data_IF_792764905946
#
_entry.id   IF_792764905946
#
_cell.length_a   1.000
_cell.length_b   1.000
_cell.length_c   1.000
_cell.angle_alpha   90.00
_cell.angle_beta   90.00
_cell.angle_gamma   90.00
#
_symmetry.space_group_name_H-M   'P 1'
#
loop_
_entity.id
_entity.type
_entity.pdbx_description
1 polymer ?
#
# COMPACT_ATOMS: atom_id res chain seq x y z
N UNK A 1 0.76 -4.64 26.36
CA UNK A 1 0.56 -5.74 27.32
C UNK A 1 -0.80 -5.51 28.81
N UNK A 2 -0.48 -4.49 28.99
CA UNK A 2 -1.41 -4.53 30.12
C UNK A 2 -2.93 -4.12 29.94
N UNK A 3 -2.62 -3.85 28.81
CA UNK A 3 -4.58 -3.51 28.33
C UNK A 3 -5.16 -4.83 28.25
N UNK A 4 -4.78 -5.82 27.51
CA UNK A 4 -4.98 -7.20 27.34
C UNK A 4 -5.12 -7.60 29.14
N UNK A 5 -4.25 -7.81 29.96
CA UNK A 5 -4.03 -8.44 31.11
C UNK A 5 -5.40 -7.86 32.12
N UNK A 6 -5.68 -6.45 31.77
CA UNK A 6 -6.68 -5.66 32.14
C UNK A 6 -7.91 -5.95 31.97
N UNK A 7 -7.96 -6.76 30.47
CA UNK A 7 -9.26 -7.27 30.39
C UNK A 7 -9.63 -8.58 30.13
N UNK A 8 -8.53 -9.53 31.24
CA UNK A 8 -8.53 -10.64 30.88
C UNK A 8 -7.99 -11.59 30.80
N UNK A 9 -6.74 -11.51 29.56
CA UNK A 9 -6.13 -12.21 29.15
C UNK A 9 -4.58 -13.09 29.93
N UNK A 10 -4.93 -14.24 30.32
CA UNK A 10 -4.18 -14.94 31.13
C UNK A 10 -2.78 -14.95 31.00
N UNK A 11 -2.25 -14.88 29.89
CA UNK A 11 -1.18 -14.33 29.23
C UNK A 11 -1.14 -13.73 27.65
N UNK A 12 -0.34 -12.95 27.87
CA UNK A 12 -0.03 -12.24 26.84
C UNK A 12 1.71 -12.29 26.39
N UNK A 13 1.42 -12.04 24.42
CA UNK A 13 3.25 -12.49 23.97
C UNK A 13 2.82 -11.60 23.02
N UNK A 14 3.96 -10.72 22.78
CA UNK A 14 4.11 -9.69 21.61
C UNK A 14 4.79 -10.18 20.87
N UNK A 15 4.44 -10.06 19.61
CA UNK A 15 5.01 -10.56 18.51
C UNK A 15 5.46 -9.37 17.29
N UNK A 16 6.73 -9.72 16.45
CA UNK A 16 7.09 -8.06 15.75
C UNK A 16 5.67 -8.47 14.65
N UNK A 17 5.15 -7.67 13.80
CA UNK A 17 4.40 -7.41 12.91
C UNK A 17 4.97 -8.15 11.63
N UNK A 18 6.50 -7.84 10.75
CA UNK A 18 6.50 -8.65 9.87
C UNK A 18 6.18 -10.01 10.30
N UNK A 19 6.72 -10.61 11.37
CA UNK A 19 7.03 -11.69 11.78
C UNK A 19 5.59 -12.71 11.69
N UNK A 20 4.92 -12.14 12.22
CA UNK A 20 3.48 -12.38 12.05
C UNK A 20 2.99 -12.60 10.57
N UNK A 21 3.02 -11.37 9.67
CA UNK A 21 2.69 -11.73 8.60
C UNK A 21 3.38 -13.05 7.77
N UNK A 22 4.39 -12.81 8.53
CA UNK A 22 5.54 -14.47 7.29
C UNK A 22 4.82 -15.60 7.79
N UNK A 23 4.41 -15.34 9.20
CA UNK A 23 3.73 -16.87 9.48
C UNK A 23 2.44 -17.01 9.33
N UNK A 24 1.31 -15.69 8.81
CA UNK A 24 0.23 -15.75 8.58
C UNK A 24 0.44 -15.98 6.96
N UNK A 25 1.15 -15.94 5.90
CA UNK A 25 1.74 -16.12 4.56
C UNK A 25 1.98 -17.69 4.67
N UNK A 26 2.33 -18.50 5.60
CA UNK A 26 2.65 -19.67 5.67
C UNK A 26 4.23 -19.90 4.78
N UNK A 27 5.24 -18.49 4.84
CA UNK A 27 6.15 -18.71 4.34
C UNK A 27 7.08 -19.45 5.37
N UNK A 28 7.95 -20.49 4.46
CA UNK A 28 9.53 -21.60 5.28
C UNK A 28 9.98 -20.88 4.92
N UNK A 29 10.48 -20.10 6.18
CA UNK A 29 12.25 -18.84 6.34
C UNK A 29 13.06 -20.40 6.44
N UNK A 30 12.52 -21.43 7.13
CA UNK A 30 13.89 -22.67 7.25
C UNK A 30 14.83 -22.65 5.74
N UNK A 31 13.82 -22.52 4.36
CA UNK A 31 14.28 -22.75 3.54
C UNK A 31 15.27 -21.65 2.24
N UNK A 32 14.73 -20.52 2.85
CA UNK A 32 15.34 -19.04 2.56
C UNK A 32 15.99 -18.26 3.04
N UNK A 33 16.94 -17.14 2.89
CA UNK A 33 17.63 -16.54 4.07
C UNK A 33 16.88 -15.61 4.59
N UNK A 34 15.95 -14.98 2.98
CA UNK A 34 14.71 -13.79 4.15
C UNK A 34 13.89 -13.20 2.74
N UNK A 35 12.98 -12.87 3.05
CA UNK A 35 11.44 -12.13 2.31
C UNK A 35 11.75 -10.95 2.45
N UNK A 36 11.11 -10.06 1.40
CA UNK A 36 10.73 -8.77 1.66
C UNK A 36 9.28 -8.59 1.70
N UNK A 37 8.79 -8.08 2.67
CA UNK A 37 7.22 -7.78 2.72
C UNK A 37 7.30 -6.25 2.78
N UNK A 38 5.95 -5.95 2.06
CA UNK A 38 5.73 -4.54 2.07
C UNK A 38 4.47 -4.28 2.22
N UNK A 39 3.73 -3.56 3.45
CA UNK A 39 2.44 -4.02 4.41
C UNK A 39 1.96 -2.59 3.68
N UNK A 40 1.20 -2.23 3.29
CA UNK A 40 0.62 -1.38 2.72
C UNK A 40 -0.82 -1.05 3.35
N UNK A 41 -0.59 -0.69 4.53
CA UNK A 41 -2.52 -0.56 5.41
C UNK A 41 -3.04 1.19 5.09
N UNK A 42 -4.28 0.90 5.76
CA UNK A 42 -5.37 2.01 5.81
C UNK A 42 -4.60 3.21 6.76
N UNK A 43 -3.80 3.16 7.51
CA UNK A 43 -2.71 3.90 8.53
C UNK A 43 -1.30 4.44 8.19
N UNK A 44 -0.70 3.46 7.84
CA UNK A 44 1.05 3.26 7.58
C UNK A 44 1.22 2.07 6.54
N UNK A 45 2.21 2.26 6.13
CA UNK A 45 3.20 1.51 5.43
C UNK A 45 3.94 0.80 6.06
N UNK A 46 4.47 -0.35 6.09
CA UNK A 46 6.26 -0.89 7.06
C UNK A 46 5.98 -1.70 5.82
N UNK A 47 8.00 -1.56 5.72
CA UNK A 47 8.19 -2.34 4.63
C UNK A 47 9.64 -2.89 5.70
N UNK A 48 9.64 -4.31 5.48
CA UNK A 48 10.41 -5.05 6.32
C UNK A 48 11.28 -6.56 5.63
N UNK A 49 12.55 -6.32 5.34
CA UNK A 49 13.00 -7.55 5.75
C UNK A 49 12.90 -8.65 6.57
N UNK A 50 12.52 -10.15 6.37
CA UNK A 50 12.42 -10.57 7.69
C UNK A 50 13.56 -12.64 7.22
N UNK A 51 14.44 -12.62 7.73
CA UNK A 51 15.36 -14.34 7.36
C UNK A 51 14.87 -14.52 9.05
N UNK A 52 15.41 -15.80 9.04
CA UNK A 52 14.94 -17.29 9.83
C UNK A 52 15.53 -16.11 11.25
N UNK A 53 16.24 -15.55 11.36
CA UNK A 53 16.84 -14.67 12.53
C UNK A 53 15.94 -13.67 13.40
N UNK A 54 14.67 -13.06 12.48
CA UNK A 54 14.22 -12.30 12.83
C UNK A 54 14.15 -11.36 11.84
N UNK A 55 13.74 -10.21 12.25
CA UNK A 55 13.83 -8.81 11.21
C UNK A 55 15.17 -8.13 10.76
N UNK A 56 15.60 -8.21 10.05
CA UNK A 56 17.09 -7.72 9.16
C UNK A 56 17.34 -6.36 9.05
N UNK A 57 15.90 -5.59 8.69
CA UNK A 57 15.93 -4.14 8.62
C UNK A 57 14.53 -4.15 7.96
N UNK A 58 14.34 -3.02 8.70
CA UNK A 58 12.69 -2.29 8.10
C UNK A 58 12.63 -0.71 8.00
N UNK A 59 11.56 -0.56 7.41
CA UNK A 59 11.44 1.01 7.17
C UNK A 59 9.79 0.89 7.60
N UNK A 60 9.17 2.42 8.15
CA UNK A 60 8.42 2.80 8.81
C UNK A 60 7.83 4.06 7.94
N UNK A 61 6.37 3.81 8.01
CA UNK A 61 6.16 5.22 7.16
C UNK A 61 4.58 5.63 7.17
N UNK A 62 3.94 6.58 7.35
CA UNK A 62 2.60 7.06 7.03
C UNK A 62 2.02 6.98 6.09
N UNK A 63 2.78 6.92 5.03
CA UNK A 63 1.90 6.48 4.04
C UNK A 63 1.37 5.47 3.62
N UNK A 64 -0.51 6.11 3.23
CA UNK A 64 -1.56 5.11 3.88
C UNK A 64 -2.63 5.29 2.54
N UNK A 65 -3.38 4.11 3.35
CA UNK A 65 -4.29 4.26 2.06
C UNK A 65 -5.25 5.43 2.23
N UNK A 66 -5.41 5.77 3.93
CA UNK A 66 -6.46 6.87 3.78
C UNK A 66 -5.43 7.97 3.82
N UNK A 67 -4.18 8.26 3.26
CA UNK A 67 -4.09 9.61 3.07
C UNK A 67 -4.22 9.29 1.77
N UNK A 68 -3.96 8.43 0.53
CA UNK A 68 -4.79 8.39 -0.57
C UNK A 68 -6.28 8.96 -0.81
N UNK A 69 -6.82 8.50 0.05
CA UNK A 69 -8.13 8.66 -0.06
C UNK A 69 -8.21 10.57 0.24
N UNK A 70 -7.73 11.18 0.73
CA UNK A 70 -7.19 12.42 1.19
C UNK A 70 -6.52 13.53 -0.09
N UNK A 71 -5.69 12.83 -0.40
CA UNK A 71 -5.18 13.19 -1.79
C UNK A 71 -6.09 12.95 -2.87
N UNK A 72 -7.15 11.88 -3.04
CA UNK A 72 -7.64 12.31 -4.15
C UNK A 72 -8.95 13.45 -3.81
N UNK A 73 -9.36 13.34 -2.86
CA UNK A 73 -10.57 14.30 -2.47
C UNK A 73 -10.22 15.49 -2.62
N UNK A 74 -9.11 16.15 -2.25
CA UNK A 74 -8.42 17.54 -2.15
C UNK A 74 -8.10 17.55 -4.23
N UNK A 75 -7.57 16.88 -5.02
CA UNK A 75 -7.81 16.96 -6.38
C UNK A 75 -9.03 17.43 -6.96
N UNK A 76 -10.50 16.45 -6.32
CA UNK A 76 -11.42 16.25 -6.85
C UNK A 76 -12.41 17.80 -6.33
N UNK A 77 -11.75 18.39 -5.41
CA UNK A 77 -12.50 19.26 -4.62
C UNK A 77 -11.31 20.85 -5.41
N UNK A 78 -10.22 20.91 -5.70
CA UNK A 78 -9.54 21.91 -6.37
C UNK A 78 -10.36 21.88 -7.99
N UNK A 79 -9.94 20.90 -8.92
CA UNK A 79 -10.27 20.95 -9.62
C UNK A 79 -11.75 21.21 -10.16
N UNK A 80 -12.58 20.27 -9.55
CA UNK A 80 -14.09 20.36 -10.15
C UNK A 80 -14.80 21.22 -8.94
N UNK A 81 -14.31 21.55 -7.91
CA UNK A 81 -15.44 22.48 -6.92
C UNK A 81 -16.17 21.27 -6.49
N UNK A 82 -15.67 20.30 -6.01
CA UNK A 82 -16.90 18.93 -6.10
C UNK A 82 -16.36 18.40 -4.29
N UNK A 83 -16.87 18.71 -3.13
CA UNK A 83 -16.93 17.88 -2.50
C UNK A 83 -17.50 16.43 -2.14
N UNK A 84 -16.25 15.57 -2.42
CA UNK A 84 -16.72 13.53 -2.17
C UNK A 84 -16.05 13.25 -0.43
N UNK A 85 -17.48 12.38 -0.17
CA UNK A 85 -16.54 11.45 0.83
C UNK A 85 -15.66 10.81 1.19
N UNK A 86 -14.83 9.78 1.79
CA UNK A 86 -13.77 9.16 2.37
C UNK A 86 -14.21 8.23 1.38
N UNK A 87 -15.54 7.36 1.51
CA UNK A 87 -15.90 5.64 0.88
C UNK A 87 -16.14 6.23 -1.02
N UNK A 88 -16.22 7.26 -1.19
CA UNK A 88 -16.06 7.74 -2.52
C UNK A 88 -14.81 7.79 -3.27
N UNK A 89 -13.66 8.80 -2.41
CA UNK A 89 -12.62 8.36 -3.19
C UNK A 89 -11.74 7.13 -2.54
N UNK A 90 -11.88 6.63 -1.56
CA UNK A 90 -11.81 4.79 -1.95
C UNK A 90 -12.27 4.05 -3.00
N UNK A 91 -13.10 3.92 -3.50
CA UNK A 91 -14.17 3.33 -4.34
C UNK A 91 -13.39 4.09 -5.75
N UNK A 92 -13.30 5.41 -5.59
CA UNK A 92 -12.76 5.75 -7.21
C UNK A 92 -11.25 5.39 -6.87
N UNK A 93 -10.19 5.11 -5.87
CA UNK A 93 -8.76 4.79 -5.97
C UNK A 93 -8.64 2.90 -6.12
N UNK A 94 -9.55 2.13 -5.82
CA UNK A 94 -9.89 0.89 -5.89
C UNK A 94 -10.45 0.75 -7.42
N UNK A 95 -10.82 1.38 -7.70
CA UNK A 95 -11.94 1.14 -9.25
C UNK A 95 -10.75 1.44 -10.41
N UNK A 96 -10.17 2.93 -10.58
CA UNK A 96 -9.63 3.88 -11.51
C UNK A 96 -7.71 3.06 -11.12
N UNK A 97 -7.03 2.98 -9.68
CA UNK A 97 -6.08 2.07 -9.28
C UNK A 97 -5.18 3.30 -9.61
N UNK A 98 -3.99 2.92 -10.43
CA UNK A 98 -2.43 3.57 -10.89
C UNK A 98 -1.85 2.60 -12.05
N UNK A 99 -1.87 3.29 -13.24
CA UNK A 99 -1.37 3.41 -14.55
C UNK A 99 -0.10 4.19 -15.09
N UNK A 100 0.99 3.09 -14.95
CA UNK A 100 2.26 3.71 -15.66
C UNK A 100 2.02 4.53 -16.57
N UNK A 101 1.36 4.27 -17.62
CA UNK A 101 1.44 4.78 -18.95
C UNK A 101 -0.17 5.53 -19.11
N UNK A 102 -0.49 6.62 -18.52
CA UNK A 102 -1.20 7.68 -18.50
C UNK A 102 -1.44 7.97 -19.96
N UNK A 103 -0.95 7.75 -20.99
CA UNK A 103 -1.59 8.16 -22.62
C UNK A 103 -2.44 7.02 -22.80
N UNK A 104 -2.46 6.10 -22.00
CA UNK A 104 -3.16 5.12 -22.66
C UNK A 104 -4.21 4.39 -21.32
N UNK A 105 -4.43 5.56 -20.16
CA UNK A 105 -5.77 4.98 -19.39
C UNK A 105 -6.78 6.36 -19.70
N UNK A 106 -7.62 5.12 -20.00
CA UNK A 106 -9.18 5.29 -20.85
C UNK A 106 -10.46 5.03 -19.89
N UNK A 107 -9.93 4.97 -18.41
CA UNK A 107 -10.42 4.27 -17.06
C UNK A 107 -11.24 5.65 -16.57
N UNK A 108 -12.55 5.44 -16.55
CA UNK A 108 -13.60 6.55 -15.93
C UNK A 108 -14.55 5.70 -14.95
N UNK A 109 -14.71 6.50 -13.69
CA UNK A 109 -15.33 6.11 -12.18
C UNK A 109 -16.49 7.44 -11.97
N UNK A 110 -17.77 7.15 -12.11
CA UNK A 110 -18.47 8.13 -11.61
C UNK A 110 -18.38 8.04 -10.40
N UNK A 111 -18.36 9.55 -9.84
CA UNK A 111 -19.03 9.80 -8.23
C UNK A 111 -19.97 10.60 -8.01
N UNK A 112 -21.09 10.60 -6.95
CA UNK A 112 -21.27 11.55 -6.31
C UNK A 112 -20.68 12.62 -5.38
N UNK A 113 -20.87 13.71 -5.28
CA UNK A 113 -20.17 14.97 -4.15
C UNK A 113 -21.44 15.59 -4.16
N UNK A 114 -21.44 17.07 -3.40
CA UNK A 114 -21.66 18.05 -2.94
C UNK A 114 -20.68 19.49 -4.20
N UNK A 115 -21.48 20.00 -4.59
CA UNK A 115 -20.84 21.52 -5.16
C UNK A 115 -20.48 22.19 -4.26
N UNK A 116 -19.09 22.91 -4.43
CA UNK A 116 -19.31 23.88 -3.15
C UNK A 116 -19.65 25.40 -3.81
N UNK A 117 -20.28 25.65 -5.24
CA UNK A 117 -20.72 26.56 -5.64
C UNK A 117 -22.09 26.68 -5.75
N UNK A 118 -22.58 26.08 -5.81
CA UNK A 118 -24.31 25.53 -5.65
C UNK A 118 -24.61 24.90 -4.06
N UNK A 119 -24.04 24.57 -3.32
CA UNK A 119 -24.40 22.98 -2.86
C UNK A 119 -24.90 22.32 -3.19
N UNK A 120 -25.45 21.70 -4.33
CA UNK A 120 -26.46 20.82 -4.84
C UNK A 120 -25.19 19.68 -4.72
N UNK A 121 -26.29 18.40 -4.46
CA UNK A 121 -25.91 16.95 -4.95
C UNK A 121 -25.48 17.41 -6.75
N UNK A 122 -24.41 16.64 -6.95
CA UNK A 122 -23.89 16.28 -8.39
C UNK A 122 -23.33 15.13 -8.83
N UNK A 123 -23.23 14.89 -9.73
CA UNK A 123 -22.58 13.71 -9.91
C UNK A 123 -21.31 14.07 -11.30
N UNK A 124 -20.02 13.69 -10.84
CA UNK A 124 -18.87 13.64 -11.98
C UNK A 124 -18.39 12.38 -12.25
N UNK A 125 -18.04 12.44 -13.84
CA UNK A 125 -17.27 11.36 -14.14
C UNK A 125 -15.57 11.51 -14.19
N UNK A 126 -14.94 11.19 -13.37
CA UNK A 126 -13.36 10.83 -12.45
C UNK A 126 -12.62 10.14 -13.52
N UNK A 127 -11.00 10.29 -14.41
CA UNK A 127 -10.30 9.98 -14.86
C UNK A 127 -10.00 9.12 -13.96
N UNK A 128 -8.48 7.94 -14.85
CA UNK A 128 -7.51 7.29 -13.79
C UNK A 128 -6.45 8.47 -13.73
N UNK A 129 -6.15 9.76 -14.48
CA UNK A 129 -5.19 10.55 -15.17
C UNK A 129 -5.17 11.20 -13.54
N UNK A 130 -6.72 11.88 -12.89
CA UNK A 130 -6.50 12.40 -12.03
C UNK A 130 -6.30 11.76 -10.72
N UNK A 131 -6.72 10.38 -10.63
CA UNK A 131 -6.62 9.78 -9.17
C UNK A 131 -5.20 9.56 -9.42
N UNK A 132 -4.44 8.91 -10.29
CA UNK A 132 -2.96 8.71 -10.70
C UNK A 132 -2.19 9.77 -10.25
N UNK A 133 -2.04 11.22 -10.38
CA UNK A 133 -1.80 12.19 -10.29
C UNK A 133 -2.05 12.51 -8.37
N UNK A 134 -3.15 12.44 -8.22
CA UNK A 134 -3.06 12.34 -6.15
C UNK A 134 -2.71 11.51 -5.72
N UNK A 135 -1.96 10.20 -6.40
CA UNK A 135 -1.39 9.21 -5.58
C UNK A 135 -0.23 9.02 -5.61
N UNK A 136 0.58 9.87 -7.00
CA UNK A 136 1.84 9.51 -7.24
C UNK A 136 2.88 10.40 -6.54
N UNK A 137 2.91 11.31 -5.68
CA UNK A 137 3.28 11.73 -4.52
C UNK A 137 3.71 10.90 -2.74
N UNK A 138 2.58 10.10 -2.88
CA UNK A 138 2.23 9.31 -1.37
C UNK A 138 3.22 7.71 -2.04
N UNK A 139 2.93 7.39 -3.69
CA UNK A 139 3.56 6.24 -4.20
C UNK A 139 4.88 6.16 -4.20
N UNK A 140 5.40 7.48 -4.76
CA UNK A 140 6.94 7.41 -4.86
C UNK A 140 7.27 8.23 -3.19
N UNK A 141 7.39 8.03 -2.40
CA UNK A 141 7.40 7.56 -0.65
C UNK A 141 7.41 6.53 -0.50
N UNK A 142 6.50 5.34 -1.06
CA UNK A 142 6.39 4.26 -0.41
C UNK A 142 7.66 4.02 -1.39
N UNK A 143 7.91 3.99 -2.70
CA UNK A 143 9.22 3.21 -3.41
C UNK A 143 10.21 4.06 -3.16
N UNK A 144 10.37 4.90 -2.84
CA UNK A 144 11.77 5.87 -1.86
C UNK A 144 11.95 4.30 -0.96
N UNK A 145 11.36 4.63 0.05
CA UNK A 145 11.14 3.56 1.13
C UNK A 145 11.21 1.91 0.69
N UNK A 146 10.87 1.46 -0.17
CA UNK A 146 11.21 0.09 -0.88
C UNK A 146 12.85 0.03 -1.41
N UNK A 147 13.11 0.94 -1.86
CA UNK A 147 14.59 1.14 -2.03
C UNK A 147 15.76 1.61 -0.78
N UNK A 148 15.18 2.20 -0.13
CA UNK A 148 16.12 2.05 0.95
C UNK A 148 16.39 1.04 1.77
N UNK A 149 15.05 0.33 1.76
CA UNK A 149 15.18 -0.95 2.59
C UNK A 149 15.99 -2.17 1.88
N UNK A 150 15.60 -2.01 0.34
CA UNK A 150 16.81 -2.81 -0.30
C UNK A 150 18.07 -2.59 -0.39
N UNK A 151 18.48 -1.66 -0.25
CA UNK A 151 19.88 -0.65 -0.84
C UNK A 151 20.61 -1.61 0.95
N UNK A 152 20.00 -1.40 2.15
CA UNK A 152 20.64 -1.83 3.42
C UNK A 152 20.22 -2.96 3.57
N UNK A 153 20.01 -4.33 2.64
CA UNK A 153 19.97 -5.03 2.95
C UNK A 153 21.09 -5.81 2.33
N UNK A 154 21.55 -7.31 2.95
CA UNK A 154 22.76 -8.05 2.82
C UNK A 154 22.78 -8.35 1.53
N UNK A 155 23.87 -8.80 0.77
CA UNK A 155 23.72 -9.43 -0.36
C UNK A 155 23.05 -10.91 -0.65
N UNK A 156 23.87 -11.66 0.41
CA UNK A 156 23.05 -13.21 0.44
C UNK A 156 21.50 -13.21 0.49
N UNK A 157 21.15 -12.21 1.42
CA UNK A 157 19.46 -12.30 1.53
C UNK A 157 18.57 -11.51 0.04
N UNK A 158 19.56 -10.32 -0.27
CA UNK A 158 18.93 -9.71 -1.64
C UNK A 158 18.92 -11.00 -2.76
N UNK A 159 19.63 -11.84 -2.94
CA UNK A 159 19.39 -13.06 -4.07
C UNK A 159 18.41 -13.50 -3.69
N UNK A 160 17.85 -13.60 -2.73
CA UNK A 160 16.39 -15.20 -2.32
C UNK A 160 15.44 -13.81 -2.89
N UNK A 161 15.53 -12.45 -2.15
CA UNK A 161 14.10 -12.08 -2.71
C UNK A 161 14.21 -11.30 -4.03
N UNK A 162 15.57 -11.24 -5.41
CA UNK A 162 15.38 -11.69 -6.41
C UNK A 162 14.81 -12.46 -6.90
N UNK A 163 14.70 -13.64 -6.33
CA UNK A 163 14.66 -14.82 -7.18
C UNK A 163 12.61 -15.17 -6.45
N UNK A 164 12.51 -15.19 -5.08
CA UNK A 164 11.44 -15.31 -4.97
C UNK A 164 10.16 -14.31 -5.44
N UNK A 165 10.89 -12.43 -4.95
CA UNK A 165 9.98 -11.34 -5.33
C UNK A 165 9.58 -10.83 -4.22
N UNK A 166 8.90 -9.55 -4.00
CA UNK A 166 8.27 -8.62 -3.13
C UNK A 166 7.35 -9.23 -2.78
N UNK A 167 6.31 -9.16 -1.24
CA UNK A 167 5.68 -10.03 -1.17
C UNK A 167 4.51 -8.39 -0.56
N UNK A 168 3.61 -8.13 -1.09
CA UNK A 168 2.40 -7.07 -0.79
C UNK A 168 1.38 -7.73 0.10
N UNK A 169 1.62 -6.95 0.96
CA UNK A 169 0.42 -7.09 1.97
C UNK A 169 -0.34 -5.74 2.77
N UNK A 170 -1.41 -5.72 3.23
CA UNK A 170 -2.35 -4.89 3.69
C UNK A 170 -3.15 -4.35 2.43
N UNK A 171 -4.72 -3.58 2.15
CA UNK A 171 -5.68 -3.33 1.94
C UNK A 171 -5.61 -2.80 0.32
N UNK A 172 -3.99 -1.84 0.38
CA UNK A 172 -3.72 -1.33 -0.84
C UNK A 172 -2.64 -1.54 -1.46
N UNK A 173 -1.77 -3.18 -1.17
CA UNK A 173 -2.11 -4.09 -1.63
C UNK A 173 -2.71 -4.41 -3.24
N UNK A 174 -4.04 -4.52 -2.96
CA UNK A 174 -5.08 -4.81 -4.03
C UNK A 174 -5.39 -3.34 -4.97
N UNK A 175 -4.50 -2.59 -4.93
CA UNK A 175 -4.48 -1.49 -5.72
C UNK A 175 -4.04 -1.84 -7.21
N UNK A 176 -4.84 -1.33 -8.38
CA UNK A 176 -4.95 -2.01 -9.25
C UNK A 176 -3.39 -1.47 -10.12
N UNK A 177 -2.45 -2.04 -10.39
CA UNK A 177 -1.39 -1.38 -11.03
C UNK A 177 -0.14 -1.31 -10.23
N UNK A 178 -0.19 -1.28 -8.95
CA UNK A 178 0.52 -0.95 -7.70
C UNK A 178 1.94 -2.17 -8.13
N UNK A 179 2.01 -3.43 -8.34
CA UNK A 179 2.44 -4.93 -8.33
C UNK A 179 3.52 -4.14 -9.73
N UNK A 180 3.08 -4.03 -10.96
CA UNK A 180 3.49 -3.36 -11.89
C UNK A 180 4.41 -2.35 -11.88
N UNK A 181 4.08 -1.48 -11.00
CA UNK A 181 4.94 -0.15 -10.48
C UNK A 181 5.89 -0.30 -9.52
N UNK A 182 5.51 -1.83 -8.82
CA UNK A 182 6.79 -1.93 -7.87
C UNK A 182 7.46 -2.60 -8.51
N UNK A 183 7.89 -3.66 -9.31
CA UNK A 183 8.52 -4.48 -10.51
C UNK A 183 9.00 -3.37 -11.78
N UNK A 184 8.79 -2.10 -11.87
CA UNK A 184 9.44 -1.18 -12.95
C UNK A 184 10.06 -0.65 -11.62
N UNK A 185 9.98 -0.13 -10.87
CA UNK A 185 10.57 0.56 -9.55
C UNK A 185 12.28 -0.11 -9.05
N UNK A 186 11.59 -1.67 -8.60
CA UNK A 186 12.67 -2.56 -8.31
C UNK A 186 13.59 -3.20 -9.17
N UNK A 187 13.01 -3.70 -10.23
CA UNK A 187 13.36 -4.74 -10.78
C UNK A 187 13.08 -6.26 -10.48
N UNK A 188 12.44 -6.40 -9.40
CA UNK A 188 11.96 -7.06 -8.77
C UNK A 188 10.36 -7.88 -8.77
N UNK A 189 9.99 -9.23 -8.86
CA UNK A 189 8.98 -9.34 -8.96
C UNK A 189 8.51 -8.95 -7.68
N UNK A 190 6.96 -8.28 -8.05
CA UNK A 190 5.90 -8.70 -7.01
C UNK A 190 4.51 -9.45 -6.50
N UNK A 191 4.38 -10.00 -5.23
CA UNK A 191 3.02 -11.03 -5.49
C UNK A 191 2.09 -10.21 -4.25
N UNK A 192 1.01 -10.23 -4.73
CA UNK A 192 0.11 -10.00 -3.33
C UNK A 192 -0.33 -11.32 -2.60
N UNK A 193 -0.76 -11.27 -1.74
CA UNK A 193 -0.84 -12.74 -0.89
C UNK A 193 -2.29 -12.33 -1.15
N UNK A 194 -2.57 -13.76 -0.84
CA UNK A 194 -4.18 -14.24 -1.22
C UNK A 194 -5.16 -13.69 -0.22
N UNK A 195 -4.94 -13.49 1.05
CA UNK A 195 -5.71 -12.71 1.70
C UNK A 195 -4.38 -11.62 2.17
N UNK A 196 -4.88 -10.65 1.67
CA UNK A 196 -3.49 -9.29 2.03
C UNK A 196 -3.98 -8.24 2.97
N UNK A 197 -5.42 -8.50 3.53
CA UNK A 197 -5.86 -7.69 4.86
C UNK A 197 -6.16 -8.30 6.27
#
# INVERSE_FOLDING_TARGET
REAAVAVGARKTVLIDQPIAAVMGLGLKLDRMQGVLIVDIGGGSTKISVVSRHGVVNSHFSTESGMLMDEAIMNVILEKYHIRIGRKAAETLKMALGVEWDLNRDTRICEVCGISTITELPVKIAVTGEIVAQALNPILYRIFSGITSVIQMTPPAILGDIREHGIVLIGGVAQLKGLKELVLKVTDMKAHVADHPS
#
